data_IF_265455725938
#
_entry.id   IF_265455725938
#
_cell.length_a   1.000
_cell.length_b   1.000
_cell.length_c   1.000
_cell.angle_alpha   90.00
_cell.angle_beta   90.00
_cell.angle_gamma   90.00
#
_symmetry.space_group_name_H-M   'P 1'
#
loop_
_entity.id
_entity.type
_entity.pdbx_description
1 polymer ?
#
# COMPACT_ATOMS: atom_id res chain seq x y z
N UNK A 1 13.68 2.74 13.77
CA UNK A 1 12.90 3.10 12.79
C UNK A 1 11.85 1.74 12.78
N UNK A 2 11.06 1.87 13.88
CA UNK A 2 9.96 0.35 13.33
C UNK A 2 9.42 -0.18 12.31
N UNK A 3 9.85 -1.22 11.51
CA UNK A 3 9.34 -1.41 10.22
C UNK A 3 8.38 -2.19 10.20
N UNK A 4 6.98 -1.50 9.71
CA UNK A 4 5.51 -2.24 10.17
C UNK A 4 5.46 -3.61 9.14
N UNK A 5 5.13 -4.36 9.46
CA UNK A 5 4.47 -5.35 8.53
C UNK A 5 3.36 -5.22 7.57
N UNK A 6 3.64 -5.78 6.51
CA UNK A 6 2.68 -5.78 5.39
C UNK A 6 1.52 -6.31 6.22
N UNK A 7 0.62 -6.27 6.36
CA UNK A 7 -0.58 -6.70 6.50
C UNK A 7 -1.30 -7.13 5.08
N UNK A 8 -2.23 -8.61 4.90
CA UNK A 8 -2.99 -8.65 4.23
C UNK A 8 -3.95 -7.67 3.81
N UNK A 9 -4.64 -6.76 4.88
CA UNK A 9 -5.79 -5.97 4.71
C UNK A 9 -5.17 -4.52 3.66
N UNK A 10 -3.89 -4.28 4.47
CA UNK A 10 -3.14 -3.30 3.82
C UNK A 10 -2.59 -3.31 2.10
N UNK A 11 -2.43 -4.64 1.36
CA UNK A 11 -2.61 -4.85 0.20
C UNK A 11 -3.26 -4.41 -1.17
N UNK A 12 -4.65 -5.10 -1.09
CA UNK A 12 -5.76 -4.16 -1.70
C UNK A 12 -5.47 -2.82 -1.73
N UNK A 13 -5.14 -1.77 -0.67
CA UNK A 13 -5.52 -0.40 -0.76
C UNK A 13 -3.82 0.27 -1.62
N UNK A 14 -2.58 -0.60 -1.02
CA UNK A 14 -1.39 -0.02 -1.78
C UNK A 14 -1.64 -0.05 -3.49
N UNK A 15 -2.42 -1.11 -3.87
CA UNK A 15 -2.52 -2.11 -4.99
C UNK A 15 -3.07 -1.34 -5.80
N UNK A 16 -4.16 -0.90 -5.20
CA UNK A 16 -5.02 0.24 -5.98
C UNK A 16 -4.27 1.76 -5.90
N UNK A 17 -3.54 2.22 -4.96
CA UNK A 17 -3.37 3.54 -4.75
C UNK A 17 -2.03 3.75 -5.69
N UNK A 18 -1.03 2.64 -6.18
CA UNK A 18 -0.71 2.71 -7.08
C UNK A 18 -0.75 2.51 -8.35
N UNK A 19 -2.11 1.73 -9.07
CA UNK A 19 -3.24 1.90 -10.05
C UNK A 19 -3.33 2.90 -10.31
N UNK A 20 -3.94 3.91 -9.05
CA UNK A 20 -4.05 5.42 -9.12
C UNK A 20 -2.99 6.23 -9.41
N UNK A 21 -1.88 5.71 -9.43
CA UNK A 21 -0.40 6.69 -9.33
C UNK A 21 0.33 7.49 -8.26
N UNK A 22 -0.51 7.09 -6.87
CA UNK A 22 -0.60 7.68 -5.79
C UNK A 22 1.12 7.48 -5.49
N UNK A 23 1.65 8.78 -5.07
CA UNK A 23 3.14 8.32 -4.94
C UNK A 23 3.38 7.33 -3.37
N UNK A 24 4.77 6.86 -3.28
CA UNK A 24 5.00 6.14 -2.19
C UNK A 24 4.47 6.63 -0.89
N UNK A 25 5.30 8.07 -0.83
CA UNK A 25 5.04 9.40 0.20
C UNK A 25 4.10 9.21 1.13
N UNK A 26 2.74 9.57 -0.02
CA UNK A 26 1.51 9.36 0.71
C UNK A 26 0.94 7.75 1.28
N UNK A 27 0.97 7.11 0.74
CA UNK A 27 0.98 5.67 0.87
C UNK A 27 1.92 4.90 2.11
N UNK A 28 3.17 5.40 2.64
CA UNK A 28 3.34 5.34 3.17
C UNK A 28 3.44 6.03 5.00
N UNK A 29 2.53 7.47 4.22
CA UNK A 29 2.18 8.07 5.27
C UNK A 29 0.85 7.72 5.77
N UNK A 30 0.10 7.41 4.75
CA UNK A 30 -1.43 6.79 5.50
C UNK A 30 -1.31 5.25 6.42
N UNK A 31 -0.04 4.36 5.95
CA UNK A 31 0.52 3.63 7.39
C UNK A 31 1.72 4.27 7.97
N UNK A 32 1.83 4.18 9.09
CA UNK A 32 2.66 4.94 10.15
C UNK A 32 3.62 3.99 10.32
N UNK A 33 4.85 4.09 9.78
CA UNK A 33 5.95 3.44 9.75
C UNK A 33 6.10 2.25 8.89
N UNK A 34 5.09 2.30 8.02
CA UNK A 34 5.60 1.00 6.94
C UNK A 34 6.49 2.02 5.99
N UNK A 35 7.44 1.28 5.05
CA UNK A 35 8.46 1.80 4.67
C UNK A 35 8.00 1.60 2.73
N UNK A 36 8.88 2.21 1.43
CA UNK A 36 8.79 2.05 0.41
C UNK A 36 9.42 0.68 0.26
N UNK A 37 10.01 0.08 0.94
CA UNK A 37 10.57 -1.61 0.33
C UNK A 37 9.15 -2.20 0.69
N UNK A 38 8.67 -2.17 1.53
CA UNK A 38 7.22 -3.02 1.67
C UNK A 38 6.41 -2.37 0.76
N UNK A 39 6.54 -1.58 -0.01
CA UNK A 39 4.94 -1.00 -0.70
C UNK A 39 6.02 -1.77 -2.18
N UNK A 40 7.14 -1.85 -2.29
CA UNK A 40 7.79 -2.19 -3.09
C UNK A 40 7.69 -3.52 -3.23
N UNK A 41 7.68 -4.63 -2.35
CA UNK A 41 7.78 -6.01 -2.39
C UNK A 41 6.29 -6.08 -2.52
N UNK A 42 5.19 -5.65 -2.16
CA UNK A 42 3.97 -6.00 -2.69
C UNK A 42 3.31 -5.73 -3.94
N UNK A 43 4.13 -4.58 -4.95
CA UNK A 43 3.90 -4.12 -6.01
C UNK A 43 4.73 -5.45 -7.07
N UNK A 44 5.83 -6.03 -6.42
CA UNK A 44 7.00 -6.63 -7.08
C UNK A 44 6.25 -8.28 -6.79
N UNK A 45 5.12 -7.98 -6.32
CA UNK A 45 4.18 -9.68 -6.17
C UNK A 45 4.83 -10.68 -4.97
N UNK A 46 6.25 -10.47 -4.66
CA UNK A 46 6.81 -10.47 -3.49
C UNK A 46 6.17 -10.49 -2.21
N UNK A 47 5.36 -10.26 -1.43
CA UNK A 47 4.26 -9.93 -1.06
C UNK A 47 3.44 -10.42 -1.24
N UNK A 48 2.27 -11.28 -0.74
CA UNK A 48 0.51 -11.53 -0.87
C UNK A 48 0.49 -11.11 -2.52
N UNK A 49 0.99 -12.02 -3.63
CA UNK A 49 1.13 -11.94 -4.80
C UNK A 49 -0.79 -12.19 -5.09
N UNK A 50 -1.45 -13.38 -4.72
CA UNK A 50 -2.70 -13.82 -4.82
C UNK A 50 -3.77 -12.79 -4.77
N UNK A 51 -3.78 -11.42 -3.65
CA UNK A 51 -4.88 -10.82 -3.36
C UNK A 51 -5.01 -9.30 -4.01
N UNK A 52 -6.19 -9.38 -4.59
CA UNK A 52 -5.99 -8.14 -5.97
C UNK A 52 -6.15 -7.15 -5.58
N UNK A 53 -6.34 -5.76 -6.50
CA UNK A 53 -5.95 -4.69 -5.67
C UNK A 53 -7.73 -4.32 -5.44
N UNK A 54 -8.54 -3.44 -4.07
CA UNK A 54 -9.37 -3.19 -4.04
C UNK A 54 -9.93 -2.31 -5.42
N UNK A 55 -11.53 -2.25 -4.91
CA UNK A 55 -12.35 -1.50 -6.30
C UNK A 55 -12.11 -0.22 -5.25
N UNK A 56 -12.21 0.26 -4.39
CA UNK A 56 -11.92 1.33 -3.96
C UNK A 56 -11.04 1.75 -2.52
N UNK A 57 -10.38 2.94 -2.72
CA UNK A 57 -9.74 3.29 -1.83
C UNK A 57 -10.60 3.86 -0.53
N UNK A 58 -9.81 3.65 0.89
CA UNK A 58 -10.49 4.22 2.09
C UNK A 58 -10.99 5.21 2.12
N UNK A 59 -12.00 5.83 2.61
CA UNK A 59 -12.66 7.42 2.47
C UNK A 59 -11.53 8.51 3.50
N UNK A 60 -10.84 8.03 4.15
CA UNK A 60 -9.75 8.54 4.71
C UNK A 60 -8.47 8.02 4.06
N UNK A 61 -8.42 7.62 2.89
CA UNK A 61 -7.07 7.91 2.07
C UNK A 61 -6.57 8.95 1.10
N UNK A 62 -5.50 9.70 1.15
CA UNK A 62 -5.53 10.95 1.18
C UNK A 62 -5.52 10.84 -0.77
N UNK A 63 -6.73 11.56 -0.65
CA UNK A 63 -6.57 11.73 -2.49
C UNK A 63 -6.69 13.06 -3.20
N UNK A 64 -5.77 13.71 -3.44
CA UNK A 64 -5.45 14.94 -4.31
C UNK A 64 -7.15 15.03 -5.12
#
# INVERSE_FOLDING_TARGET
>A
MQDRKVTPDMVPVIKLARQKQIPYSWISGYYPGLNFGRIADVMKGRRFPEIPPASNLPSDFPSA
#
